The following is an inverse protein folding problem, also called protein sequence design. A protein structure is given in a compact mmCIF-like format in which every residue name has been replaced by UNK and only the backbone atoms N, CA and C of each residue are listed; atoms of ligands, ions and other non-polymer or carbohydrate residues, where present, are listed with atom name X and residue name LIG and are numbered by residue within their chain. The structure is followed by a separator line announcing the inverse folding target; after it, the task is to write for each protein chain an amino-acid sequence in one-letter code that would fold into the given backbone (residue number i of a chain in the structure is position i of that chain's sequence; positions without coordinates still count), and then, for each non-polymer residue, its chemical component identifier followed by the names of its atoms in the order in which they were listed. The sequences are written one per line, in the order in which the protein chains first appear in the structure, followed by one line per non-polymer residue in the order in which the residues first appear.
data_IF_278211935817
#
_entry.id   IF_278211935817
#
_cell.length_a   1.000
_cell.length_b   1.000
_cell.length_c   1.000
_cell.angle_alpha   90.00
_cell.angle_beta   90.00
_cell.angle_gamma   90.00
#
_symmetry.space_group_name_H-M   'P 1'
#
loop_
_entity.id
_entity.type
_entity.pdbx_description
1 polymer ?
#
# COMPACT_ATOMS: atom_id res chain seq x y z
N UNK A 1 -10.94 -20.22 -6.48
CA UNK A 1 -9.48 -19.34 -6.26
C UNK A 1 -8.90 -20.22 -5.41
N UNK A 2 -9.26 -20.16 -3.82
CA UNK A 2 -8.24 -20.89 -2.67
C UNK A 2 -7.65 -22.64 -2.89
N UNK A 3 -8.68 -23.04 -3.94
CA UNK A 3 -7.93 -24.58 -4.45
C UNK A 3 -7.54 -24.45 -5.17
N UNK A 4 -6.79 -24.02 -6.04
CA UNK A 4 -6.26 -23.17 -7.26
C UNK A 4 -4.38 -22.63 -6.97
N UNK A 5 -4.60 -22.18 -5.70
CA UNK A 5 -3.23 -21.76 -5.29
C UNK A 5 -2.82 -22.57 -4.32
N UNK A 6 -3.78 -23.51 -3.75
CA UNK A 6 -2.91 -24.51 -2.86
C UNK A 6 -3.03 -23.45 -1.04
N UNK A 7 -3.84 -22.54 -1.12
CA UNK A 7 -3.99 -21.55 0.36
C UNK A 7 -4.52 -21.79 1.42
N UNK A 8 -4.19 -21.97 2.62
CA UNK A 8 -5.23 -22.27 3.83
C UNK A 8 -5.98 -20.90 4.15
N UNK A 9 -5.70 -19.79 3.69
CA UNK A 9 -6.98 -18.64 3.61
C UNK A 9 -8.12 -18.34 2.59
N UNK A 10 -8.52 -17.46 3.31
CA UNK A 10 -9.82 -17.41 2.42
C UNK A 10 -9.80 -15.94 1.78
N UNK A 11 -9.95 -15.91 0.10
CA UNK A 11 -9.76 -14.46 -0.50
C UNK A 11 -11.54 -14.00 -0.44
N UNK A 12 -11.70 -12.85 0.12
CA UNK A 12 -12.49 -12.16 0.39
C UNK A 12 -12.84 -10.60 -0.01
N UNK A 13 -13.50 -10.38 -1.70
CA UNK A 13 -13.89 -8.97 -1.83
C UNK A 13 -13.75 -8.16 -0.84
N UNK A 14 -13.52 -7.15 -0.85
CA UNK A 14 -14.09 -5.79 0.25
C UNK A 14 -15.09 -5.18 0.24
N UNK A 15 -15.73 -5.40 -1.28
CA UNK A 15 -16.98 -5.32 -1.37
C UNK A 15 -17.63 -6.13 -2.76
N UNK A 16 -19.01 -5.98 -2.71
CA UNK A 16 -19.56 -7.17 -3.40
C UNK A 16 -20.49 -6.37 -4.46
N UNK A 17 -19.97 -4.85 -5.08
CA UNK A 17 -20.62 -4.28 -5.60
C UNK A 17 -19.99 -3.54 -6.67
N UNK A 18 -20.48 -3.04 -8.19
CA UNK A 18 -19.40 -3.11 -9.21
C UNK A 18 -19.20 -1.70 -9.32
N UNK A 19 -18.30 -1.19 -8.10
CA UNK A 19 -17.14 -0.06 -8.71
C UNK A 19 -16.12 0.16 -9.10
N UNK A 20 -15.79 1.21 -9.46
CA UNK A 20 -14.20 1.85 -10.39
C UNK A 20 -13.38 2.62 -8.76
N UNK A 21 -12.29 2.83 -9.31
CA UNK A 21 -11.55 3.53 -8.95
C UNK A 21 -11.22 4.83 -9.44
N UNK A 22 -11.82 5.98 -9.32
CA UNK A 22 -11.07 7.24 -9.14
C UNK A 22 -9.66 8.17 -8.95
N UNK A 23 -9.77 8.44 -9.03
CA UNK A 23 -8.15 9.46 -8.40
C UNK A 23 -8.11 10.71 -9.07
N UNK A 24 -7.81 11.98 -7.83
CA UNK A 24 -7.60 13.19 -7.88
C UNK A 24 -5.76 13.49 -8.02
N UNK A 25 -5.43 13.90 -9.29
CA UNK A 25 -3.64 14.17 -9.34
C UNK A 25 -3.78 15.75 -8.70
N UNK A 26 -2.26 15.96 -7.94
CA UNK A 26 -1.93 17.37 -7.68
C UNK A 26 -2.32 18.79 -8.00
N UNK A 27 -2.27 18.52 -9.83
CA UNK A 27 -2.79 19.59 -10.48
C UNK A 27 -4.51 19.67 -10.62
N UNK A 28 -5.27 18.85 -9.98
CA UNK A 28 -6.64 18.93 -10.14
C UNK A 28 -7.09 18.13 -10.99
N UNK A 29 -6.12 17.32 -12.17
CA UNK A 29 -6.39 16.16 -13.11
C UNK A 29 -7.66 15.27 -12.18
N UNK A 30 -8.21 14.73 -12.93
CA UNK A 30 -9.18 13.62 -12.34
C UNK A 30 -9.38 12.48 -13.49
N UNK A 31 -9.07 11.15 -13.19
CA UNK A 31 -9.05 10.07 -13.86
C UNK A 31 -9.88 9.13 -13.27
N UNK A 32 -10.36 8.24 -14.39
CA UNK A 32 -11.41 7.29 -13.61
C UNK A 32 -11.09 5.93 -14.54
N UNK A 33 -10.83 4.98 -13.52
CA UNK A 33 -10.76 3.61 -13.79
C UNK A 33 -8.94 3.04 -13.67
N UNK A 34 -8.87 2.20 -13.06
CA UNK A 34 -7.45 1.84 -12.72
C UNK A 34 -6.34 1.70 -13.88
N UNK A 35 -7.25 0.74 -14.61
CA UNK A 35 -6.45 0.87 -16.61
C UNK A 35 -5.71 1.84 -16.88
N UNK A 36 -6.74 3.11 -16.31
CA UNK A 36 -6.28 4.66 -16.80
C UNK A 36 -5.30 5.39 -16.03
N UNK A 37 -5.31 4.99 -14.74
CA UNK A 37 -4.75 5.36 -13.85
C UNK A 37 -3.16 4.95 -13.89
N UNK A 38 -3.11 3.51 -13.96
CA UNK A 38 -1.88 2.89 -14.23
C UNK A 38 -0.97 3.12 -15.86
N UNK A 39 0.22 3.74 -15.84
CA UNK A 39 0.57 3.89 -16.88
C UNK A 39 1.80 3.67 -16.95
N UNK A 40 2.72 2.42 -16.40
CA UNK A 40 3.83 1.71 -16.44
C UNK A 40 3.88 0.91 -17.98
N UNK A 41 2.60 0.43 -18.67
CA UNK A 41 3.05 -0.35 -19.94
C UNK A 41 2.48 0.56 -20.78
N UNK A 42 2.04 2.01 -20.81
CA UNK A 42 1.83 2.61 -21.88
C UNK A 42 2.43 3.55 -22.64
N UNK A 43 2.23 3.37 -23.90
CA UNK A 43 3.47 4.52 -24.51
C UNK A 43 3.09 6.15 -24.09
N UNK A 44 3.85 7.32 -24.23
CA UNK A 44 3.86 8.34 -23.83
C UNK A 44 3.15 8.83 -24.83
N UNK A 45 2.44 8.75 -25.54
CA UNK A 45 1.08 9.19 -26.39
C UNK A 45 -0.48 9.00 -26.03
N UNK A 46 -0.16 7.54 -25.17
CA UNK A 46 -1.63 7.00 -24.43
C UNK A 46 -1.48 7.34 -23.30
N UNK A 47 -0.94 8.11 -22.52
CA UNK A 47 -1.09 8.44 -21.37
C UNK A 47 -2.29 9.81 -21.04
N UNK A 48 -2.87 9.60 -20.32
CA UNK A 48 -4.12 10.22 -19.55
C UNK A 48 -3.56 11.47 -19.23
N UNK A 49 -2.35 11.92 -18.43
CA UNK A 49 -2.22 12.30 -17.17
C UNK A 49 -0.80 12.94 -17.35
N UNK A 50 -0.50 13.81 -16.49
CA UNK A 50 0.64 14.17 -16.45
C UNK A 50 1.51 13.02 -15.39
N UNK A 51 2.57 12.41 -15.71
CA UNK A 51 2.95 11.51 -15.27
C UNK A 51 3.56 11.37 -14.08
N UNK A 52 4.46 12.76 -13.93
CA UNK A 52 5.36 13.62 -12.82
C UNK A 52 4.29 13.89 -11.42
N UNK A 53 3.03 14.06 -11.87
CA UNK A 53 2.01 14.48 -10.32
C UNK A 53 2.35 13.28 -9.83
N UNK A 54 1.56 13.77 -8.54
CA UNK A 54 1.16 12.47 -7.29
C UNK A 54 -0.26 12.50 -7.54
N UNK A 55 -1.12 11.54 -6.93
CA UNK A 55 -2.56 11.69 -6.71
C UNK A 55 -2.48 12.07 -5.55
N UNK A 56 -3.24 13.04 -5.31
CA UNK A 56 -3.87 13.74 -4.11
C UNK A 56 -4.72 13.36 -3.16
N UNK A 57 -5.58 12.27 -3.71
CA UNK A 57 -6.52 11.96 -3.21
C UNK A 57 -8.04 10.58 -4.45
N UNK A 58 -8.65 9.25 -3.84
CA UNK A 58 -8.49 8.34 -4.34
C UNK A 58 -10.51 8.27 -3.55
N UNK A 59 -10.94 8.06 -4.89
CA UNK A 59 -12.50 7.52 -3.85
C UNK A 59 -13.07 6.40 -5.25
N UNK A 60 -14.08 5.45 -4.84
CA UNK A 60 -14.95 4.87 -5.58
C UNK A 60 -16.10 5.41 -5.88
N UNK A 61 -16.24 4.94 -7.68
CA UNK A 61 -17.37 5.51 -8.04
C UNK A 61 -17.91 4.76 -8.41
N UNK A 62 -20.04 4.50 -9.41
CA UNK A 62 -20.37 3.46 -9.75
C UNK A 62 -21.21 3.40 -8.56
N UNK A 63 -21.24 2.04 -7.61
CA UNK A 63 -21.95 1.59 -6.72
C UNK A 63 -22.05 2.37 -5.66
N UNK A 64 -22.67 2.44 -3.90
CA UNK A 64 -21.99 2.76 -3.13
C UNK A 64 -20.93 2.56 -2.52
N UNK A 65 -20.35 1.24 -2.99
CA UNK A 65 -18.85 0.33 -3.05
C UNK A 65 -19.22 0.12 -1.17
N UNK A 66 -20.36 -0.90 -0.79
CA UNK A 66 -20.71 -1.20 0.67
C UNK A 66 -19.61 -1.91 1.39
N UNK A 67 -19.37 -2.32 2.18
CA UNK A 67 -18.31 -3.14 2.45
C UNK A 67 -19.08 -4.40 3.36
N UNK A 68 -18.40 -5.58 2.20
CA UNK A 68 -19.07 -7.03 2.30
C UNK A 68 -19.16 -7.43 3.61
N UNK A 69 -20.24 -8.04 4.43
CA UNK A 69 -20.45 -8.28 5.66
C UNK A 69 -19.19 -9.27 5.91
N UNK A 70 -18.84 -10.29 5.11
CA UNK A 70 -17.78 -10.86 5.65
C UNK A 70 -16.40 -10.85 5.74
N UNK A 71 -15.97 -9.35 4.79
CA UNK A 71 -15.00 -8.45 4.74
C UNK A 71 -14.75 -7.78 6.76
N UNK A 72 -15.93 -7.75 7.23
CA UNK A 72 -15.82 -6.95 8.01
C UNK A 72 -15.88 -7.74 9.15
N UNK A 73 -16.46 -9.02 9.37
CA UNK A 73 -16.61 -9.98 10.22
C UNK A 73 -14.94 -10.66 10.12
N UNK A 74 -13.94 -10.43 9.16
CA UNK A 74 -13.23 -10.93 9.16
C UNK A 74 -11.91 -9.80 9.81
N UNK A 75 -12.10 -8.45 9.65
CA UNK A 75 -11.57 -7.75 10.16
C UNK A 75 -11.95 -7.37 11.72
N UNK A 76 -13.12 -7.78 12.27
CA UNK A 76 -13.52 -8.25 13.62
C UNK A 76 -13.20 -8.96 14.26
N UNK A 77 -12.63 -10.00 13.78
CA UNK A 77 -12.32 -11.41 14.59
C UNK A 77 -10.21 -11.62 14.32
N UNK A 78 -10.15 -10.29 13.65
CA UNK A 78 -8.15 -10.46 13.51
C UNK A 78 -8.10 -10.25 14.50
N UNK A 79 -6.90 -10.62 15.04
CA UNK A 79 -5.62 -10.62 15.81
C UNK A 79 -4.38 -9.03 15.58
N UNK A 80 -4.55 -9.58 13.74
CA UNK A 80 -3.49 -8.51 13.14
C UNK A 80 -3.99 -8.15 11.73
N UNK A 81 -4.24 -7.37 11.48
CA UNK A 81 -4.22 -6.68 9.83
C UNK A 81 -3.08 -5.95 9.11
N UNK A 82 -2.85 -6.44 7.96
CA UNK A 82 -1.63 -6.50 7.30
C UNK A 82 -2.16 -5.61 6.26
N UNK A 83 -1.41 -4.25 6.24
CA UNK A 83 -2.04 -3.58 4.83
C UNK A 83 -0.95 -3.32 4.30
N UNK A 84 -0.93 -4.06 2.94
CA UNK A 84 -0.05 -4.22 1.68
C UNK A 84 0.86 -5.61 2.12
N UNK A 85 1.81 -5.82 0.97
CA UNK A 85 2.38 -4.62 0.37
C UNK A 85 1.47 -4.93 -0.89
N UNK A 86 2.12 -3.34 -2.19
CA UNK A 86 1.24 -2.78 -3.12
C UNK A 86 0.95 -1.89 -4.02
N UNK A 87 1.33 -1.52 -4.89
CA UNK A 87 0.81 0.02 -5.81
C UNK A 87 -0.21 0.55 -4.60
N UNK A 88 -0.10 1.62 -4.26
CA UNK A 88 -0.28 2.30 -2.94
C UNK A 88 -1.62 2.71 -3.25
N UNK A 89 -2.13 3.39 -4.51
CA UNK A 89 -3.01 3.72 -5.18
C UNK A 89 -4.15 3.14 -6.10
N UNK A 90 -3.44 1.94 -6.48
CA UNK A 90 -3.64 1.02 -7.57
C UNK A 90 -4.20 -0.28 -7.02
N UNK A 91 -3.62 -0.31 -5.73
CA UNK A 91 -4.16 -2.07 -5.30
C UNK A 91 -4.24 -2.02 -3.62
N UNK A 92 -3.54 -1.03 -2.81
CA UNK A 92 -3.61 -0.90 -1.52
C UNK A 92 -4.83 -0.04 -1.00
N UNK A 93 -4.98 1.06 -1.36
CA UNK A 93 -5.99 2.62 -1.30
C UNK A 93 -7.43 1.82 -1.36
N UNK A 94 -7.52 0.92 -2.46
CA UNK A 94 -8.61 1.06 -3.14
C UNK A 94 -9.63 -0.31 -2.53
N UNK A 95 -8.74 -1.25 -1.38
CA UNK A 95 -9.10 -1.78 -0.27
C UNK A 95 -9.87 -0.84 0.67
N UNK A 96 -9.32 -0.23 1.07
CA UNK A 96 -9.48 1.03 2.10
C UNK A 96 -10.98 2.13 2.10
N UNK A 97 -11.39 2.06 0.37
CA UNK A 97 -12.21 3.28 0.17
C UNK A 97 -13.72 2.92 0.40
N UNK A 98 -14.06 1.30 0.68
CA UNK A 98 -15.28 0.55 0.57
C UNK A 98 -15.90 1.20 2.14
N UNK A 99 -17.51 2.01 1.67
CA UNK A 99 -17.67 2.70 2.88
C UNK A 99 -18.13 1.56 4.23
N UNK A 100 -17.93 1.90 5.36
CA UNK A 100 -17.85 1.27 6.24
C UNK A 100 -16.60 0.96 7.12
N UNK A 101 -15.19 0.34 5.78
CA UNK A 101 -14.34 0.09 6.23
C UNK A 101 -13.54 0.70 6.88
N UNK A 102 -13.55 2.45 6.78
CA UNK A 102 -12.74 3.64 8.42
C UNK A 102 -13.49 2.70 9.59
N UNK A 103 -14.91 2.53 9.72
CA UNK A 103 -15.24 2.49 11.04
C UNK A 103 -15.04 0.99 11.30
N UNK A 104 -14.80 -0.37 10.40
CA UNK A 104 -14.60 -1.58 10.78
C UNK A 104 -13.18 -1.17 11.62
N UNK A 105 -12.50 -0.05 10.84
CA UNK A 105 -10.36 -0.36 11.47
C UNK A 105 -10.87 0.44 12.34
N UNK A 106 -11.65 1.25 12.87
CA UNK A 106 -11.65 2.04 13.89
C UNK A 106 -11.83 1.34 15.52
N UNK A 107 -12.57 -0.01 15.45
CA UNK A 107 -13.50 -0.32 16.16
C UNK A 107 -12.96 -1.77 16.66
N UNK A 108 -12.07 -2.17 15.62
CA UNK A 108 -11.46 -3.62 15.63
C UNK A 108 -10.21 -3.31 16.78
N UNK A 109 -9.93 -4.63 16.86
CA UNK A 109 -9.18 -5.09 18.54
C UNK A 109 -7.57 -5.17 17.67
N UNK A 110 -7.81 -5.77 16.53
CA UNK A 110 -6.80 -6.02 15.75
C UNK A 110 -5.54 -4.95 15.51
N UNK A 111 -4.29 -5.47 15.54
CA UNK A 111 -3.10 -4.87 15.72
C UNK A 111 -2.98 -4.28 13.94
N UNK A 112 -2.61 -3.13 13.54
CA UNK A 112 -2.83 -2.70 12.34
C UNK A 112 -1.11 -2.24 11.76
N UNK A 113 -0.76 -3.40 11.03
CA UNK A 113 0.98 -3.20 10.46
C UNK A 113 1.03 -2.63 9.09
N UNK A 114 1.15 -1.66 8.47
CA UNK A 114 1.40 -0.92 7.15
C UNK A 114 2.89 -1.82 6.68
N UNK A 115 2.65 -2.53 5.51
CA UNK A 115 4.26 -2.68 4.81
C UNK A 115 4.19 -2.01 3.97
N UNK A 116 5.44 -0.76 3.89
CA UNK A 116 5.16 0.23 3.22
C UNK A 116 6.44 -0.21 1.83
N UNK A 117 6.08 0.21 0.82
CA UNK A 117 6.21 -0.13 -0.41
C UNK A 117 8.04 0.21 -0.60
N UNK A 118 8.89 -0.84 -1.44
CA UNK A 118 10.60 -0.67 -1.42
C UNK A 118 10.64 0.20 -2.39
N UNK A 119 9.84 0.59 -3.56
CA UNK A 119 10.18 1.64 -4.81
C UNK A 119 9.30 2.62 -4.62
N UNK A 120 9.57 3.44 -5.53
CA UNK A 120 8.18 4.70 -5.79
C UNK A 120 7.69 4.17 -7.28
N UNK A 121 6.47 4.37 -7.62
CA UNK A 121 5.94 4.00 -9.22
C UNK A 121 5.42 5.42 -9.74
N UNK A 122 5.69 5.51 -11.03
CA UNK A 122 5.90 7.17 -11.80
C UNK A 122 4.20 7.58 -11.91
N UNK A 123 3.99 8.12 -11.70
CA UNK A 123 2.72 8.96 -12.20
C UNK A 123 1.59 8.27 -10.78
N UNK A 124 2.06 8.19 -9.89
CA UNK A 124 1.39 7.85 -8.58
C UNK A 124 1.82 8.14 -7.60
N UNK A 125 3.16 7.87 -7.20
CA UNK A 125 3.95 8.32 -5.75
C UNK A 125 5.88 8.62 -6.51
N UNK A 126 5.52 9.56 -7.21
CA UNK A 126 6.71 9.89 -7.92
C UNK A 126 7.49 11.03 -7.09
N UNK A 127 8.68 10.28 -6.19
CA UNK A 127 9.23 10.95 -5.57
C UNK A 127 9.01 11.43 -4.17
N UNK A 128 8.08 10.07 -3.80
CA UNK A 128 7.68 10.18 -2.05
C UNK A 128 8.57 9.46 -1.27
N UNK A 129 8.48 9.47 -0.15
CA UNK A 129 9.22 9.58 1.16
C UNK A 129 8.69 8.32 1.82
N UNK A 130 9.14 7.42 2.86
CA UNK A 130 8.12 6.66 3.51
C UNK A 130 7.01 7.64 4.49
N UNK A 131 7.60 8.99 4.89
CA UNK A 131 6.56 9.75 5.61
C UNK A 131 5.07 10.00 4.82
N UNK A 132 5.62 10.25 3.11
CA UNK A 132 4.45 10.54 2.25
C UNK A 132 3.30 9.05 2.13
N UNK A 133 3.64 7.80 2.34
CA UNK A 133 3.20 6.61 2.49
C UNK A 133 2.81 6.60 3.44
N UNK A 134 3.01 6.71 4.34
CA UNK A 134 2.67 6.56 5.72
C UNK A 134 0.96 7.72 6.11
N UNK A 135 1.11 8.94 5.78
CA UNK A 135 0.10 9.92 5.47
C UNK A 135 -0.73 9.88 4.95
N UNK A 136 -0.65 8.56 3.71
CA UNK A 136 -1.14 8.71 2.77
C UNK A 136 -2.29 7.21 3.05
N UNK A 137 -1.47 6.44 3.81
CA UNK A 137 -2.67 5.43 4.63
C UNK A 137 -3.22 6.04 5.83
N UNK A 138 -2.77 6.54 6.52
CA UNK A 138 -3.17 7.54 7.84
C UNK A 138 -4.54 7.87 6.90
N UNK A 139 -4.26 8.74 6.24
CA UNK A 139 -5.83 10.08 5.42
C UNK A 139 -6.55 8.72 5.04
N UNK A 140 -6.63 7.54 4.64
CA UNK A 140 -7.61 6.47 3.99
C UNK A 140 -8.30 5.83 5.19
N UNK A 141 -7.25 5.41 6.54
CA UNK A 141 -7.56 4.20 7.34
C UNK A 141 -8.95 5.40 8.43
N UNK A 142 -8.58 6.26 8.39
CA UNK A 142 -9.17 7.43 9.01
C UNK A 142 -8.93 7.50 10.66
N UNK A 143 -9.93 7.41 11.64
CA UNK A 143 -9.21 8.02 13.24
C UNK A 143 -8.75 6.18 13.24
N UNK A 144 -8.38 5.34 12.66
CA UNK A 144 -7.96 3.89 13.24
C UNK A 144 -6.37 4.71 12.92
N UNK A 145 -5.59 3.69 14.02
CA UNK A 145 -3.96 4.29 13.93
C UNK A 145 -3.38 2.89 13.59
N UNK A 146 -2.38 2.97 13.30
CA UNK A 146 -1.36 1.98 13.15
C UNK A 146 -0.80 1.48 13.95
N UNK A 147 -0.31 0.50 14.67
CA UNK A 147 1.05 -0.03 15.42
C UNK A 147 2.18 -0.47 15.00
N UNK A 148 2.29 -0.44 13.74
CA UNK A 148 3.46 -1.06 13.17
C UNK A 148 3.76 -0.74 11.74
N UNK A 149 4.84 -0.04 11.07
CA UNK A 149 5.61 0.25 10.10
C UNK A 149 6.55 -0.65 9.63
N UNK A 150 6.14 -1.34 9.06
CA UNK A 150 7.42 -2.17 8.31
C UNK A 150 8.11 -1.19 6.96
N UNK A 151 9.30 -0.91 7.08
CA UNK A 151 10.04 -0.31 6.28
C UNK A 151 11.96 -0.70 5.95
N UNK A 152 11.90 -0.98 4.14
CA UNK A 152 13.01 -1.59 3.81
C UNK A 152 14.23 -0.60 4.47
N UNK A 153 15.30 -1.25 4.77
CA UNK A 153 16.38 -0.75 5.23
C UNK A 153 17.62 -1.84 4.04
N UNK A 154 17.22 -2.66 3.49
CA UNK A 154 17.90 -3.52 3.06
C UNK A 154 19.05 -2.60 1.36
N UNK A 155 20.20 -2.77 1.07
CA UNK A 155 20.40 -2.47 -0.03
C UNK A 155 20.30 -3.03 -1.34
N UNK A 156 19.57 -2.20 -2.15
CA UNK A 156 18.94 -2.09 -3.24
C UNK A 156 20.45 -2.21 -4.46
N UNK A 157 21.12 -3.00 -5.22
CA UNK A 157 22.01 -2.78 -5.81
C UNK A 157 21.55 -1.64 -7.18
N UNK A 158 23.29 -0.98 -7.13
CA UNK A 158 22.94 0.61 -7.73
C UNK A 158 22.70 0.46 -9.08
N UNK A 159 23.12 -0.98 -10.14
CA UNK A 159 22.72 -1.61 -11.33
C UNK A 159 21.30 -1.32 -11.43
N UNK A 160 20.75 -1.89 -10.56
CA UNK A 160 19.08 -2.28 -10.59
C UNK A 160 18.35 -0.94 -10.08
N UNK A 161 19.02 -0.18 -9.57
CA UNK A 161 18.41 1.27 -8.68
C UNK A 161 18.60 2.12 -10.31
N UNK A 162 19.86 2.04 -10.87
CA UNK A 162 19.92 2.65 -12.18
C UNK A 162 19.23 2.11 -13.41
N UNK A 163 18.84 0.67 -13.48
CA UNK A 163 17.98 0.88 -14.46
C UNK A 163 16.52 1.12 -14.26
N UNK A 164 15.89 0.77 -13.10
CA UNK A 164 14.66 1.22 -12.84
C UNK A 164 14.58 2.90 -12.98
N UNK A 165 15.38 3.87 -12.76
CA UNK A 165 15.50 4.63 -12.99
C UNK A 165 15.33 5.42 -14.17
N UNK A 166 15.97 4.75 -15.39
CA UNK A 166 16.36 4.93 -16.65
C UNK A 166 15.08 4.54 -17.20
N UNK A 167 14.71 3.21 -16.83
CA UNK A 167 13.47 2.84 -17.44
C UNK A 167 12.14 3.25 -17.12
N UNK A 168 11.70 3.39 -15.74
CA UNK A 168 10.75 3.64 -14.85
C UNK A 168 10.60 4.95 -14.68
N UNK A 169 12.11 5.39 -14.22
CA UNK A 169 12.05 6.63 -12.88
C UNK A 169 11.34 6.44 -11.65
N UNK A 170 11.55 5.11 -11.25
CA UNK A 170 10.86 4.72 -10.14
C UNK A 170 12.77 4.71 -9.20
N UNK A 171 12.56 5.24 -7.74
CA UNK A 171 13.44 5.30 -7.22
C UNK A 171 12.96 4.27 -5.77
N UNK A 172 13.82 4.17 -5.11
CA UNK A 172 14.10 3.65 -3.02
C UNK A 172 13.37 4.16 -2.10
N UNK A 173 12.37 3.96 -1.86
CA UNK A 173 11.15 4.72 -0.32
C UNK A 173 12.54 4.75 0.51
N UNK A 174 13.12 5.52 1.12
CA UNK A 174 13.72 5.59 2.00
C UNK A 174 12.98 6.55 2.84
N UNK A 175 13.32 6.71 4.37
CA UNK A 175 13.20 7.42 5.75
C UNK A 175 14.41 8.91 5.31
N UNK A 176 13.84 9.69 4.96
CA UNK A 176 14.71 10.78 4.67
C UNK A 176 15.34 11.61 6.40
N UNK A 177 14.21 11.41 7.04
CA UNK A 177 14.42 12.06 8.20
C UNK A 177 13.49 11.02 9.16
N UNK A 178 14.34 10.58 10.32
CA UNK A 178 14.00 9.69 11.28
C UNK A 178 13.11 10.68 12.78
N UNK A 179 13.48 12.09 12.75
CA UNK A 179 12.55 12.76 13.87
C UNK A 179 11.19 12.83 13.37
N UNK A 180 10.63 13.15 11.51
CA UNK A 180 9.65 13.03 11.59
C UNK A 180 8.52 12.29 12.07
N UNK A 181 8.96 11.16 12.87
CA UNK A 181 8.04 9.81 13.54
C UNK A 181 8.35 9.97 14.61
N UNK A 182 8.82 10.94 15.44
CA UNK A 182 9.37 11.12 16.70
C UNK A 182 7.91 11.10 17.44
N UNK A 183 6.67 11.36 17.51
CA UNK A 183 5.77 11.56 17.99
C UNK A 183 4.50 11.02 17.68
N UNK A 184 5.15 9.58 16.56
CA UNK A 184 3.88 9.49 16.32
C UNK A 184 3.43 7.81 17.16
N UNK A 185 2.47 7.46 17.30
CA UNK A 185 2.17 6.27 18.38
C UNK A 185 2.58 4.79 18.10
N UNK A 186 2.63 4.62 16.25
CA UNK A 186 3.50 3.26 15.95
C UNK A 186 4.89 3.20 15.34
N UNK A 187 5.31 2.19 15.73
CA UNK A 187 6.63 1.87 15.49
C UNK A 187 7.22 1.63 14.09
N UNK A 188 8.75 2.12 13.41
CA UNK A 188 9.11 1.96 12.87
C UNK A 188 9.80 0.39 12.88
N UNK A 189 10.10 -0.12 11.90
CA UNK A 189 10.19 -1.56 12.05
C UNK A 189 11.00 -1.58 10.38
N UNK A 190 12.50 -0.85 10.79
CA UNK A 190 13.72 -0.84 9.72
C UNK A 190 14.41 -2.36 9.45
N UNK A 191 13.96 -3.33 8.35
CA UNK A 191 14.70 -4.48 7.98
C UNK A 191 14.49 -4.78 7.09
N UNK A 192 15.46 -5.55 6.34
CA UNK A 192 15.52 -6.18 4.39
C UNK A 192 14.49 -6.84 4.25
N UNK A 193 13.57 -6.20 3.66
CA UNK A 193 12.18 -6.90 3.01
C UNK A 193 12.55 -7.09 1.57
N UNK A 194 13.21 -6.60 0.79
CA UNK A 194 13.70 -6.85 -0.76
C UNK A 194 14.26 -7.83 -0.89
N UNK A 195 13.64 -8.69 -2.03
CA UNK A 195 14.39 -10.13 -2.75
C UNK A 195 16.07 -9.39 -3.36
N UNK A 196 16.62 -10.25 -3.05
CA UNK A 196 18.16 -10.07 -3.87
C UNK A 196 18.42 -10.55 -5.06
N UNK A 197 16.94 -10.95 -5.71
CA UNK A 197 16.76 -11.06 -7.51
C UNK A 197 16.84 -9.96 -8.25
N UNK A 198 16.57 -9.96 -9.58
CA UNK A 198 16.99 -9.14 -10.54
C UNK A 198 15.73 -7.79 -10.49
N UNK A 199 14.72 -8.56 -10.28
CA UNK A 199 13.50 -7.26 -9.94
C UNK A 199 13.46 -7.24 -8.33
N UNK A 200 12.99 -5.57 -7.84
CA UNK A 200 12.81 -4.97 -6.26
C UNK A 200 11.29 -5.05 -6.40
N UNK A 201 11.27 -6.43 -5.55
CA UNK A 201 10.48 -6.98 -4.76
C UNK A 201 10.41 -7.50 -3.17
N UNK A 202 9.01 -7.48 -2.40
CA UNK A 202 9.45 -7.82 -0.88
C UNK A 202 9.50 -9.34 -1.71
N UNK A 203 10.38 -9.65 -0.30
CA UNK A 203 10.82 -11.60 -0.76
C UNK A 203 9.37 -11.54 1.30
N UNK A 204 9.02 -12.51 0.52
CA UNK A 204 8.03 -13.45 1.10
C UNK A 204 7.85 -13.93 2.35
N UNK A 205 9.56 -14.50 2.72
CA UNK A 205 10.24 -15.01 3.62
C UNK A 205 10.51 -13.97 4.50
N UNK A 206 11.78 -13.21 3.99
CA UNK A 206 11.65 -12.29 4.79
C UNK A 206 10.84 -11.41 5.52
N UNK A 207 9.61 -11.00 4.51
CA UNK A 207 8.65 -10.49 5.50
C UNK A 207 7.91 -11.24 6.17
N UNK A 208 7.46 -12.51 6.32
CA UNK A 208 6.74 -13.43 6.80
C UNK A 208 7.71 -13.62 8.34
N UNK A 209 9.26 -14.12 8.24
CA UNK A 209 9.80 -13.79 9.68
C UNK A 209 9.59 -12.28 10.38
N UNK A 210 9.73 -11.36 9.62
CA UNK A 210 9.50 -10.01 10.44
C UNK A 210 8.12 -10.08 11.19
N UNK A 211 6.77 -10.56 10.28
CA UNK A 211 5.75 -10.34 10.78
C UNK A 211 5.11 -11.73 11.92
N UNK A 212 6.01 -13.11 11.91
CA UNK A 212 5.91 -13.30 12.72
C UNK A 212 6.27 -12.97 14.23
N UNK A 213 8.01 -12.30 14.32
CA UNK A 213 8.59 -11.65 15.25
C UNK A 213 7.71 -10.90 15.91
N UNK A 214 6.72 -10.26 15.26
CA UNK A 214 5.82 -9.32 15.41
C UNK A 214 4.95 -9.91 16.64
N UNK A 215 4.04 -10.92 15.96
CA UNK A 215 3.16 -11.93 16.29
C UNK A 215 3.45 -12.40 17.58
N UNK A 216 4.72 -12.97 18.03
CA UNK A 216 5.53 -13.69 18.47
C UNK A 216 5.82 -12.63 20.01
N UNK A 217 5.41 -10.89 19.65
CA UNK A 217 6.29 -10.39 20.94
C UNK A 217 7.63 -10.14 20.71
N UNK A 218 8.58 -10.34 20.23
CA UNK A 218 10.23 -10.08 19.83
C UNK A 218 10.17 -9.05 19.88
N UNK A 219 9.60 -8.31 18.33
CA UNK A 219 9.26 -6.59 18.32
C UNK A 219 7.96 -6.11 19.27
N UNK A 220 8.66 -5.29 19.95
CA UNK A 220 7.79 -4.51 20.91
C UNK A 220 7.76 -2.92 20.50
#
# INVERSE_FOLDING_TARGET
MCKMFDVTGRVIPVTLEDVHLAVRFEDGTVIEGEKNIDVSDKNPGERTHNIDQNIEDAWLIGAEGNLNPRAREAIMNADYIIIGPGDLYTSVIPNLLSKGMREALDVTPAKLIYVCNAMTKRGETTNMEVKDFIEAIEKFIGPAELDYVIVNNGIIDDEIVAKYKIEENKKPVKIKNILDFADKKYKIIERNVVSDEDFVRHDPEKLAKILQDIIDGWIK
#
